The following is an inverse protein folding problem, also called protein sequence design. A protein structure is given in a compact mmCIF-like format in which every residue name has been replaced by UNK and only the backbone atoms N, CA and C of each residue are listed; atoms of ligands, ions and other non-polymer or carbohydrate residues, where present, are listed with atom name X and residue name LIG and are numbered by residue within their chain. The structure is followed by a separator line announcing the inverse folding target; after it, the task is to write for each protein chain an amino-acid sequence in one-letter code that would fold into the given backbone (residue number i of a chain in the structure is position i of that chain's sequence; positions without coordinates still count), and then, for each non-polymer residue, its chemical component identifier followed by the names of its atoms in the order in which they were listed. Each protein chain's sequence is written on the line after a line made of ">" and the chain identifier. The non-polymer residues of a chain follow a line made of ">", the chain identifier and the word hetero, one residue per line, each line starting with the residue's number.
data_IF_390928048658
#
_entry.id   IF_390928048658
#
_cell.length_a   1.000
_cell.length_b   1.000
_cell.length_c   1.000
_cell.angle_alpha   90.00
_cell.angle_beta   90.00
_cell.angle_gamma   90.00
#
_symmetry.space_group_name_H-M   'P 1'
#
loop_
_entity.id
_entity.type
_entity.pdbx_description
1 polymer ?
#
# COMPACT_ATOMS: atom_id res chain seq x y z
N UNK A 1 9.92 2.26 61.52
CA UNK A 1 10.40 1.57 60.15
C UNK A 1 9.45 1.43 59.14
N UNK A 2 9.26 2.33 58.28
CA UNK A 2 8.49 2.06 57.22
C UNK A 2 9.06 1.73 56.00
N UNK A 3 8.99 -0.06 55.15
CA UNK A 3 9.71 -0.23 54.32
C UNK A 3 9.26 0.37 53.26
N UNK A 4 10.24 0.91 52.20
CA UNK A 4 10.21 1.79 51.15
C UNK A 4 9.26 0.72 50.28
N UNK A 5 8.56 1.41 49.17
CA UNK A 5 7.70 0.59 48.36
C UNK A 5 8.87 -0.11 47.26
N UNK A 6 8.73 -1.01 47.04
CA UNK A 6 9.29 -1.51 46.00
C UNK A 6 8.95 -0.92 44.49
N UNK A 7 10.24 -0.53 44.13
CA UNK A 7 10.74 0.17 42.95
C UNK A 7 9.86 -0.39 41.78
N UNK A 8 8.94 0.03 40.88
CA UNK A 8 7.94 -0.84 39.84
C UNK A 8 9.48 -0.13 38.72
N UNK A 9 10.40 -1.14 38.53
CA UNK A 9 11.35 -1.12 37.69
C UNK A 9 10.23 -0.95 35.95
N UNK A 10 10.65 -0.34 35.67
CA UNK A 10 9.72 0.48 33.98
C UNK A 10 10.03 -1.65 33.64
N UNK A 11 8.74 -2.13 33.25
CA UNK A 11 8.10 -3.16 32.46
C UNK A 11 9.62 -3.32 31.64
N UNK A 12 10.13 -4.00 31.13
CA UNK A 12 11.36 -4.37 30.11
C UNK A 12 10.31 -4.17 29.06
N UNK A 13 11.31 -3.10 28.28
CA UNK A 13 10.46 -2.72 26.57
C UNK A 13 10.47 -4.05 25.79
N UNK A 14 9.87 -5.11 25.80
CA UNK A 14 10.08 -6.46 25.12
C UNK A 14 9.95 -5.76 23.61
N UNK A 15 11.76 -6.01 23.31
CA UNK A 15 11.39 -5.54 21.88
C UNK A 15 10.53 -6.08 21.10
N UNK A 16 9.79 -4.99 20.33
CA UNK A 16 8.67 -5.42 19.40
C UNK A 16 8.94 -6.53 18.55
N UNK A 17 8.78 -7.81 18.23
CA UNK A 17 9.29 -8.68 17.18
C UNK A 17 8.78 -8.48 16.46
N UNK A 18 9.30 -8.78 15.01
CA UNK A 18 7.92 -8.07 13.50
C UNK A 18 7.02 -8.79 13.58
N UNK A 19 5.57 -8.54 13.30
CA UNK A 19 4.63 -9.57 13.56
C UNK A 19 4.06 -9.18 12.07
N UNK A 20 4.37 -9.95 11.08
CA UNK A 20 4.08 -9.90 9.88
C UNK A 20 2.67 -9.55 9.08
N UNK A 21 2.19 -9.00 8.64
CA UNK A 21 1.01 -9.90 8.00
C UNK A 21 0.73 -9.72 6.55
N UNK A 22 0.43 -10.96 6.19
CA UNK A 22 0.81 -11.82 4.97
C UNK A 22 0.13 -11.33 3.79
N UNK A 23 -1.43 -10.84 4.49
CA UNK A 23 -1.88 -10.11 3.42
C UNK A 23 -2.28 -9.19 2.87
N UNK A 24 -1.70 -8.38 3.76
CA UNK A 24 -1.28 -6.63 3.29
C UNK A 24 0.14 -6.51 2.40
N UNK A 25 1.57 -7.71 3.21
CA UNK A 25 2.52 -8.16 2.25
C UNK A 25 2.06 -8.33 0.63
N UNK A 26 1.37 -9.40 0.74
CA UNK A 26 1.02 -9.56 -0.32
C UNK A 26 -0.14 -8.94 -1.34
N UNK A 27 -0.72 -7.94 -0.62
CA UNK A 27 -1.23 -7.14 -1.55
C UNK A 27 -0.33 -5.82 -1.83
N UNK A 28 0.61 -5.12 -1.04
CA UNK A 28 1.69 -4.60 -1.77
C UNK A 28 2.38 -5.28 -2.41
N UNK A 29 2.99 -5.94 -2.35
CA UNK A 29 3.83 -6.91 -3.63
C UNK A 29 2.87 -6.81 -4.86
N UNK A 30 1.41 -7.14 -4.92
CA UNK A 30 0.57 -7.56 -6.25
C UNK A 30 0.20 -6.29 -6.66
N UNK A 31 0.26 -5.21 -5.85
CA UNK A 31 -0.16 -3.75 -6.79
C UNK A 31 0.80 -3.53 -6.94
N UNK A 32 2.59 -3.17 -6.54
CA UNK A 32 3.90 -3.07 -7.16
C UNK A 32 3.75 -3.53 -8.05
N UNK A 33 3.61 -4.71 -8.53
CA UNK A 33 4.05 -5.94 -9.64
C UNK A 33 2.98 -5.25 -10.75
N UNK A 34 1.56 -5.25 -10.25
CA UNK A 34 0.44 -4.52 -11.65
C UNK A 34 0.92 -3.09 -12.00
N UNK A 35 1.23 -2.48 -10.88
CA UNK A 35 1.85 -1.08 -11.04
C UNK A 35 3.05 -1.38 -12.44
N UNK A 36 4.02 -2.14 -12.08
CA UNK A 36 5.33 -2.38 -13.01
C UNK A 36 4.80 -2.87 -14.40
N UNK A 37 3.93 -3.98 -14.54
CA UNK A 37 3.44 -4.44 -15.70
C UNK A 37 2.63 -3.42 -16.61
N UNK A 38 2.53 -3.74 -17.76
CA UNK A 38 1.94 -3.10 -19.43
C UNK A 38 0.54 -2.88 -18.66
N UNK A 39 -0.01 -1.93 -19.10
CA UNK A 39 -1.04 -1.12 -18.67
C UNK A 39 -1.86 -1.31 -19.49
N UNK A 40 -1.36 -0.11 -20.85
CA UNK A 40 -2.30 0.06 -22.07
C UNK A 40 -0.67 0.27 -23.36
N UNK A 41 -1.56 0.49 -24.48
CA UNK A 41 -0.55 0.55 -26.05
C UNK A 41 -1.61 1.19 -26.88
N UNK A 42 -1.44 2.03 -27.63
CA UNK A 42 -2.01 3.32 -28.31
C UNK A 42 -1.99 2.68 -29.50
N UNK A 43 -3.00 2.41 -30.68
CA UNK A 43 -3.13 1.93 -32.03
C UNK A 43 -1.42 1.93 -32.59
N UNK A 44 -1.25 3.06 -32.68
CA UNK A 44 0.32 3.41 -33.42
C UNK A 44 1.57 3.24 -32.76
N UNK A 45 1.43 3.10 -31.51
CA UNK A 45 2.32 2.86 -30.08
C UNK A 45 3.38 1.79 -30.65
N UNK A 46 4.73 1.62 -30.67
CA UNK A 46 5.46 0.53 -30.52
C UNK A 46 5.78 -0.08 -28.98
N UNK A 47 5.33 0.64 -28.00
CA UNK A 47 5.50 0.18 -26.67
C UNK A 47 4.60 0.45 -25.85
N UNK A 48 4.47 -0.05 -24.74
CA UNK A 48 3.68 -0.49 -23.17
C UNK A 48 3.77 0.67 -22.64
N UNK A 49 2.51 1.46 -22.25
CA UNK A 49 2.71 2.39 -21.01
C UNK A 49 2.81 1.41 -19.82
N UNK A 50 3.68 1.67 -18.57
CA UNK A 50 3.85 0.92 -17.83
C UNK A 50 4.39 2.18 -16.59
N UNK A 51 4.41 1.93 -15.79
CA UNK A 51 5.32 2.32 -14.50
C UNK A 51 6.60 2.60 -14.98
N UNK A 52 7.58 1.24 -15.05
CA UNK A 52 8.65 1.23 -15.45
C UNK A 52 8.84 2.17 -16.92
N UNK A 53 8.34 1.95 -18.12
CA UNK A 53 8.13 2.84 -18.58
C UNK A 53 8.36 4.41 -18.22
N UNK A 54 7.21 5.16 -17.71
CA UNK A 54 7.14 6.67 -16.94
C UNK A 54 8.69 6.53 -16.08
N UNK A 55 8.99 5.35 -15.41
CA UNK A 55 10.49 5.67 -14.48
C UNK A 55 11.56 5.98 -15.19
N UNK A 56 11.37 5.90 -16.94
CA UNK A 56 12.97 5.57 -17.44
C UNK A 56 12.67 6.86 -18.47
N UNK A 57 11.69 7.76 -18.53
CA UNK A 57 11.43 8.81 -19.79
C UNK A 57 11.41 10.34 -18.60
N UNK A 58 10.92 9.82 -17.25
CA UNK A 58 10.90 11.03 -16.45
C UNK A 58 11.97 11.30 -15.27
N UNK A 59 12.85 10.92 -15.75
CA UNK A 59 13.77 10.50 -14.02
C UNK A 59 13.34 9.97 -12.90
N UNK A 60 12.29 9.49 -13.20
CA UNK A 60 12.06 8.90 -11.95
C UNK A 60 9.87 9.49 -11.55
N UNK A 61 10.30 10.95 -11.53
CA UNK A 61 8.65 11.47 -11.46
C UNK A 61 8.04 11.04 -10.63
N UNK A 62 6.40 10.97 -10.76
CA UNK A 62 5.27 10.41 -9.99
C UNK A 62 5.64 9.28 -9.90
N UNK A 63 6.01 8.07 -10.63
CA UNK A 63 6.44 7.03 -10.51
C UNK A 63 7.26 6.71 -9.19
N UNK A 64 8.43 7.36 -9.05
CA UNK A 64 9.21 7.29 -7.64
C UNK A 64 8.08 7.45 -6.33
N UNK A 65 7.63 8.51 -6.26
CA UNK A 65 6.03 8.52 -5.48
C UNK A 65 5.37 7.52 -4.86
N UNK A 66 4.80 6.86 -5.91
CA UNK A 66 4.15 5.80 -6.14
C UNK A 66 4.71 4.79 -5.84
N UNK A 67 6.17 4.04 -5.83
CA UNK A 67 7.35 3.15 -5.35
C UNK A 67 7.65 3.66 -3.82
N UNK A 68 7.87 4.93 -3.77
CA UNK A 68 8.34 4.81 -2.05
C UNK A 68 6.69 4.83 -0.95
N UNK A 69 5.94 5.43 -1.67
CA UNK A 69 4.75 5.42 -0.87
C UNK A 69 4.30 3.41 -0.75
N UNK A 70 4.48 2.63 -1.91
CA UNK A 70 4.43 1.06 -1.68
C UNK A 70 5.64 0.73 -0.61
N UNK A 71 6.45 0.93 -0.52
CA UNK A 71 7.75 0.61 0.08
C UNK A 71 7.42 1.24 1.28
N UNK A 72 6.87 2.09 2.07
CA UNK A 72 6.61 2.72 3.06
C UNK A 72 5.45 1.59 3.70
N UNK A 73 4.18 1.32 2.81
CA UNK A 73 3.39 0.77 3.12
C UNK A 73 3.68 -0.98 3.46
N UNK A 74 4.98 -1.35 2.62
CA UNK A 74 5.75 -3.05 2.83
C UNK A 74 6.17 -3.26 4.21
N UNK A 75 6.80 -1.91 4.50
CA UNK A 75 7.53 -1.64 5.77
C UNK A 75 6.69 -1.27 6.72
N UNK A 76 5.25 -0.72 6.88
CA UNK A 76 4.47 -0.40 7.82
C UNK A 76 3.81 -2.44 8.09
N UNK A 77 3.32 -2.69 6.70
CA UNK A 77 2.54 -4.31 7.16
C UNK A 77 4.07 -4.88 7.65
N UNK A 78 5.24 -5.21 7.93
CA UNK A 78 6.17 -5.90 8.98
C UNK A 78 5.77 -5.82 10.19
N UNK A 79 5.06 -4.74 10.50
CA UNK A 79 4.97 -4.47 12.04
C UNK A 79 3.53 -4.07 12.39
N UNK A 80 2.52 -4.67 11.53
CA UNK A 80 0.64 -4.26 10.89
C UNK A 80 0.70 -5.35 12.27
N UNK A 81 0.92 -6.62 12.64
CA UNK A 81 0.25 -7.41 13.40
C UNK A 81 0.48 -7.45 14.97
N UNK A 82 1.36 -6.39 15.07
CA UNK A 82 1.35 -5.64 16.68
C UNK A 82 1.05 -4.74 17.34
N UNK A 83 -0.14 -4.18 16.52
CA UNK A 83 -0.67 -3.13 16.57
C UNK A 83 -1.43 -2.25 15.72
N UNK A 84 -2.42 -1.46 16.16
CA UNK A 84 -2.93 -0.32 15.21
C UNK A 84 -2.59 0.49 14.74
N UNK A 85 -1.24 0.99 14.95
CA UNK A 85 -0.77 2.07 14.88
C UNK A 85 -0.38 1.62 13.25
N UNK A 86 0.86 0.30 13.22
CA UNK A 86 1.22 -0.02 11.75
C UNK A 86 0.27 0.00 11.10
N UNK A 87 -0.50 -0.88 10.88
CA UNK A 87 -2.28 -1.62 10.29
C UNK A 87 -2.56 -0.11 9.80
N UNK A 88 -2.75 0.92 10.51
CA UNK A 88 -3.25 2.36 9.72
C UNK A 88 -2.45 2.64 8.98
N UNK A 89 -0.79 3.19 9.34
CA UNK A 89 0.13 3.60 8.60
C UNK A 89 0.32 2.86 7.27
N UNK A 90 0.00 1.29 6.88
CA UNK A 90 0.73 0.72 6.11
C UNK A 90 -0.82 0.96 4.90
N UNK A 91 -2.32 0.58 5.79
CA UNK A 91 -3.13 0.97 5.05
C UNK A 91 -3.16 2.50 4.63
N UNK A 92 -2.89 3.38 5.27
CA UNK A 92 -2.96 4.96 4.44
C UNK A 92 -1.81 5.02 3.18
N UNK A 93 -0.73 4.35 3.57
CA UNK A 93 0.24 4.71 2.69
C UNK A 93 0.02 4.01 1.51
N UNK A 94 -0.33 2.78 1.35
CA UNK A 94 -1.39 1.91 0.15
C UNK A 94 -2.18 2.96 -0.25
N UNK A 95 -3.60 3.33 0.13
CA UNK A 95 -4.20 4.12 -0.22
C UNK A 95 -3.88 5.57 -0.95
N UNK A 96 -2.68 6.49 -0.52
CA UNK A 96 -1.96 7.24 -1.25
C UNK A 96 -1.08 6.47 -2.25
N UNK A 97 -0.61 5.61 -2.14
CA UNK A 97 0.21 4.65 -3.30
C UNK A 97 -1.65 4.89 -4.58
N UNK A 98 -2.19 4.21 -4.16
CA UNK A 98 -3.30 4.20 -5.49
C UNK A 98 -3.57 5.32 -5.79
N UNK A 99 -3.83 6.77 -4.82
CA UNK A 99 -4.12 7.89 -5.53
C UNK A 99 -3.00 8.48 -7.08
N UNK A 100 -1.61 8.34 -6.55
CA UNK A 100 -0.76 8.32 -6.75
C UNK A 100 -0.44 7.59 -8.23
N UNK A 101 -1.16 6.18 -8.50
CA UNK A 101 -1.14 5.76 -9.38
C UNK A 101 -2.08 5.77 -10.20
N UNK A 102 -3.12 5.89 -10.02
CA UNK A 102 -4.07 6.47 -10.87
C UNK A 102 -3.91 8.27 -11.36
N UNK A 103 -3.39 8.67 -10.76
CA UNK A 103 -2.88 10.15 -11.45
C UNK A 103 -1.80 9.89 -12.33
N UNK A 104 -0.79 8.81 -12.30
CA UNK A 104 0.01 8.54 -13.85
C UNK A 104 -0.64 7.66 -14.07
N UNK A 105 -1.45 7.03 -14.66
CA UNK A 105 -2.29 6.02 -15.29
C UNK A 105 -2.90 7.22 -15.71
N UNK A 106 -3.67 7.49 -15.22
CA UNK A 106 -4.11 9.27 -16.13
C UNK A 106 -3.42 10.08 -16.75
N UNK A 107 -2.86 10.64 -16.10
CA UNK A 107 -1.91 11.08 -17.25
C UNK A 107 -0.95 10.71 -18.47
N UNK A 108 -0.52 9.26 -18.28
CA UNK A 108 -0.28 8.65 -19.32
C UNK A 108 -1.34 8.46 -20.46
N UNK A 109 -2.82 8.15 -20.34
CA UNK A 109 -3.81 8.25 -21.23
C UNK A 109 -4.07 9.75 -22.10
N UNK A 110 -3.83 10.53 -21.21
CA UNK A 110 -3.99 12.50 -21.37
C UNK A 110 -3.04 12.13 -22.46
N UNK A 111 -1.56 11.91 -22.40
CA UNK A 111 -0.56 12.08 -23.10
C UNK A 111 -0.62 11.32 -24.29
N UNK A 112 -1.55 10.12 -24.53
CA UNK A 112 -2.10 9.66 -26.12
C UNK A 112 -3.09 10.51 -26.79
N UNK A 113 -3.97 10.72 -25.68
CA UNK A 113 -4.87 11.69 -26.50
C UNK A 113 -4.42 12.96 -26.61
N UNK A 114 -3.29 13.51 -26.98
CA UNK A 114 -2.87 14.81 -27.58
C UNK A 114 -2.42 14.15 -28.88
N UNK A 115 -2.14 12.96 -29.01
CA UNK A 115 -1.79 12.56 -30.41
C UNK A 115 -2.78 12.03 -31.19
N UNK A 116 -3.62 11.28 -30.32
CA UNK A 116 -4.92 10.75 -31.60
C UNK A 116 -5.57 10.84 -31.21
N UNK A 117 -7.05 11.60 -32.10
CA UNK A 117 -7.81 12.23 -32.23
C UNK A 117 -9.48 11.70 -31.04
N UNK A 118 -9.99 12.38 -31.51
CA UNK A 118 -11.06 11.85 -30.14
C UNK A 118 -11.89 11.07 -29.42
N UNK A 119 -11.60 10.00 -30.46
CA UNK A 119 -12.11 8.44 -30.14
C UNK A 119 -11.00 7.76 -29.52
N UNK A 120 -9.64 8.59 -28.99
CA UNK A 120 -8.37 7.71 -28.32
C UNK A 120 -8.20 6.66 -27.50
N UNK A 121 -9.05 6.77 -26.29
CA UNK A 121 -9.43 6.14 -25.05
C UNK A 121 -10.87 4.47 -25.74
N UNK A 122 -11.11 4.58 -26.81
CA UNK A 122 -12.11 3.06 -26.75
C UNK A 122 -11.05 2.28 -27.76
N UNK A 123 -9.89 3.03 -28.10
CA UNK A 123 -8.83 2.04 -29.32
C UNK A 123 -7.66 1.58 -28.28
N UNK A 124 -7.82 1.65 -27.15
CA UNK A 124 -6.44 1.32 -26.32
C UNK A 124 -6.33 0.09 -25.91
N UNK A 125 -5.47 -0.60 -26.62
CA UNK A 125 -5.07 -2.20 -26.00
C UNK A 125 -4.82 -2.18 -24.47
N UNK A 126 -5.57 -2.57 -23.81
CA UNK A 126 -5.09 -2.97 -22.29
C UNK A 126 -4.53 -4.29 -22.11
N UNK A 127 -3.65 -4.04 -21.54
CA UNK A 127 -2.41 -5.26 -20.66
C UNK A 127 -2.71 -5.50 -19.06
N UNK A 128 -2.48 -6.63 -18.49
CA UNK A 128 -2.92 -7.00 -17.30
C UNK A 128 -2.56 -6.35 -16.32
N UNK A 129 -1.52 -5.05 -16.56
CA UNK A 129 -1.03 -4.70 -15.12
C UNK A 129 -2.19 -3.72 -14.42
N UNK A 130 -3.39 -3.44 -15.14
CA UNK A 130 -4.08 -2.51 -14.87
C UNK A 130 -5.15 -3.22 -13.21
N UNK A 131 -5.62 -3.96 -14.27
CA UNK A 131 -6.53 -5.82 -13.22
C UNK A 131 -5.52 -6.25 -12.56
N UNK A 132 -4.57 -6.32 -12.15
CA UNK A 132 -3.31 -6.99 -11.55
C UNK A 132 -3.53 -5.76 -10.26
N UNK A 133 -2.82 -4.66 -10.34
CA UNK A 133 -3.14 -3.57 -9.44
C UNK A 133 -4.08 -3.12 -8.91
N UNK A 134 -5.56 -3.09 -9.48
CA UNK A 134 -6.62 -3.19 -8.78
C UNK A 134 -6.84 -4.08 -7.75
N UNK A 135 -6.94 -5.55 -7.86
CA UNK A 135 -6.61 -6.61 -7.27
C UNK A 135 -5.60 -6.65 -5.88
N UNK A 136 -4.14 -6.06 -6.19
CA UNK A 136 -3.20 -6.11 -5.51
C UNK A 136 -4.12 -4.58 -4.49
N UNK A 137 -4.65 -3.40 -5.39
CA UNK A 137 -4.68 -2.13 -4.04
C UNK A 137 -6.42 -2.80 -3.70
N UNK A 138 -7.28 -3.41 -4.04
CA UNK A 138 -8.48 -4.21 -3.47
C UNK A 138 -8.51 -5.09 -1.91
N UNK A 139 -7.62 -5.74 -2.50
CA UNK A 139 -6.83 -6.83 -1.59
C UNK A 139 -5.82 -5.98 -0.07
N UNK A 140 -5.48 -5.26 -0.37
CA UNK A 140 -4.73 -3.91 0.48
C UNK A 140 -5.59 -3.69 1.51
N UNK A 141 -7.01 -2.81 0.99
CA UNK A 141 -7.87 -2.39 1.55
C UNK A 141 -8.67 -3.14 2.86
N UNK A 142 -8.82 -5.03 1.70
CA UNK A 142 -9.75 -5.54 2.56
C UNK A 142 -8.63 -5.88 3.86
N UNK A 143 -7.63 -6.35 3.71
CA UNK A 143 -6.50 -6.75 4.51
C UNK A 143 -6.21 -5.86 6.10
N UNK A 144 -5.77 -4.69 5.12
CA UNK A 144 -5.94 -3.85 6.39
C UNK A 144 -6.68 -3.13 6.90
N UNK A 145 -8.48 -3.05 6.48
CA UNK A 145 -9.08 -2.99 7.36
C UNK A 145 -9.69 -4.28 8.48
N UNK A 146 -9.09 -5.12 7.74
CA UNK A 146 -9.36 -6.49 9.03
C UNK A 146 -8.07 -6.15 9.73
N UNK A 147 -6.96 -6.28 9.65
CA UNK A 147 -5.91 -6.19 10.94
C UNK A 147 -6.07 -4.74 11.53
N UNK A 148 -6.76 -3.94 10.91
CA UNK A 148 -7.03 -2.09 12.01
C UNK A 148 -8.09 -3.00 13.25
N UNK A 149 -8.93 -3.84 12.59
CA UNK A 149 -10.11 -4.39 13.27
C UNK A 149 -9.83 -5.14 14.43
N UNK A 150 -9.00 -6.33 13.65
CA UNK A 150 -8.53 -7.43 14.84
C UNK A 150 -7.63 -6.88 16.29
N UNK A 151 -6.75 -5.76 15.70
CA UNK A 151 -6.16 -4.88 16.65
C UNK A 151 -6.80 -4.42 17.58
N UNK A 152 -7.79 -3.15 17.25
CA UNK A 152 -8.63 -2.64 18.26
C UNK A 152 -9.62 -3.81 18.99
N UNK A 153 -10.11 -4.78 18.24
CA UNK A 153 -10.55 -5.62 19.28
C UNK A 153 -10.10 -6.00 20.74
N UNK A 154 -8.07 -6.71 19.84
CA UNK A 154 -7.33 -7.25 21.11
C UNK A 154 -7.51 -6.29 22.25
N UNK A 155 -7.16 -4.80 21.90
CA UNK A 155 -6.60 -4.03 23.03
C UNK A 155 -7.81 -3.77 23.34
N UNK A 156 -9.31 -3.91 23.26
CA UNK A 156 -10.54 -3.65 24.19
C UNK A 156 -10.46 -4.56 24.99
N UNK A 157 -10.44 -5.83 24.60
CA UNK A 157 -10.53 -6.98 25.31
C UNK A 157 -9.39 -7.37 26.61
N UNK A 158 -8.40 -6.57 26.30
CA UNK A 158 -7.04 -6.46 28.06
C UNK A 158 -7.67 -5.55 28.17
N UNK A 159 -8.10 -4.10 27.67
CA UNK A 159 -8.58 -3.15 28.51
C UNK A 159 -9.48 -3.89 29.82
N UNK A 160 -10.45 -4.54 29.12
CA UNK A 160 -11.94 -5.14 30.08
C UNK A 160 -11.37 -5.90 30.75
N UNK A 161 -10.24 -6.91 30.42
CA UNK A 161 -9.59 -7.75 31.79
C UNK A 161 -8.99 -7.03 32.27
N UNK A 162 -8.34 -6.25 32.48
CA UNK A 162 -7.54 -5.31 33.18
C UNK A 162 -8.09 -4.44 34.78
N UNK A 163 -9.81 -4.71 34.23
CA UNK A 163 -10.59 -3.56 35.27
C UNK A 163 -11.69 -4.45 35.90
N UNK A 164 -11.48 -6.32 35.18
CA UNK A 164 -12.38 -7.12 36.19
C UNK A 164 -11.29 -7.91 37.16
N UNK A 165 -9.90 -8.36 36.84
CA UNK A 165 -9.08 -8.40 37.57
C UNK A 165 -8.57 -7.42 38.95
#
# INVERSE_FOLDING_TARGET
>A
MQRPAPEQRPASRRRALPSPSAGLIAAVVLAAIGYLLPWFKGARAEWWYSGWRYLTQSDGGWTTITLVLLAAALVAAVWAGEGDLPAVLALTTLVAALVVAVLVVAASIAAIGSIEGSDSVAELDFGIGVPVMAVGFGLGVATGCHAIASAVAADTEARIRARLG
#
